data_IF_111810673863
#
_entry.id   IF_111810673863
#
_cell.length_a   1.000
_cell.length_b   1.000
_cell.length_c   1.000
_cell.angle_alpha   90.00
_cell.angle_beta   90.00
_cell.angle_gamma   90.00
#
_symmetry.space_group_name_H-M   'P 1'
#
loop_
_entity.id
_entity.type
_entity.pdbx_description
1 polymer ?
#
# COMPACT_ATOMS: atom_id res chain seq x y z
N UNK A 1 6.06 2.99 -8.00
CA UNK A 1 4.39 3.55 -8.38
C UNK A 1 4.51 3.41 -9.96
N UNK A 2 4.82 4.43 -10.35
CA UNK A 2 4.59 4.98 -11.78
C UNK A 2 4.88 4.30 -12.95
N UNK A 3 6.13 3.62 -12.38
CA UNK A 3 6.72 2.17 -13.53
C UNK A 3 5.90 0.93 -13.45
N UNK A 4 5.23 1.08 -12.49
CA UNK A 4 4.31 -0.29 -12.56
C UNK A 4 3.20 0.09 -13.28
N UNK A 5 2.50 0.68 -13.51
CA UNK A 5 1.24 1.25 -13.99
C UNK A 5 0.44 2.03 -13.04
N UNK A 6 0.62 2.33 -11.84
CA UNK A 6 -0.25 3.06 -10.62
C UNK A 6 -0.12 4.86 -11.35
N UNK A 7 -1.38 5.00 -10.97
CA UNK A 7 -1.74 6.42 -11.42
C UNK A 7 -3.38 6.65 -11.09
N UNK A 8 -3.66 7.93 -12.02
CA UNK A 8 -4.86 8.26 -11.48
C UNK A 8 -6.68 7.10 -11.48
N UNK A 9 -7.13 6.94 -10.00
CA UNK A 9 -7.97 6.05 -9.70
C UNK A 9 -7.33 4.53 -9.20
N UNK A 10 -6.14 4.95 -9.14
CA UNK A 10 -5.68 3.27 -8.35
C UNK A 10 -5.48 3.44 -7.10
N UNK A 11 -5.58 2.26 -6.46
CA UNK A 11 -5.91 2.12 -5.19
C UNK A 11 -4.50 1.58 -4.69
N UNK A 12 -3.86 2.19 -3.62
CA UNK A 12 -2.56 1.50 -3.17
C UNK A 12 -2.78 1.61 -1.72
N UNK A 13 -2.87 0.20 -1.33
CA UNK A 13 -3.04 0.17 0.55
C UNK A 13 -2.03 -0.15 0.88
N UNK A 14 -1.79 0.09 2.44
CA UNK A 14 -0.89 0.15 3.31
C UNK A 14 -1.03 -0.19 5.15
N UNK A 15 -0.30 -1.29 5.11
CA UNK A 15 -0.06 -2.12 6.44
C UNK A 15 0.61 -1.91 7.42
N UNK A 16 1.20 -0.43 7.66
CA UNK A 16 2.47 0.20 8.05
C UNK A 16 2.10 0.67 9.77
N UNK A 17 3.12 0.47 10.27
CA UNK A 17 3.05 1.35 11.62
C UNK A 17 3.67 2.80 11.15
N UNK A 18 3.83 3.48 12.30
CA UNK A 18 4.68 5.28 12.15
C UNK A 18 6.00 4.85 11.68
N UNK A 19 6.11 4.56 10.48
CA UNK A 19 7.46 4.47 10.32
C UNK A 19 7.89 5.28 8.62
N UNK A 20 8.95 5.41 8.62
CA UNK A 20 9.34 6.35 7.60
C UNK A 20 8.50 6.19 5.97
N UNK A 21 8.08 4.90 5.55
CA UNK A 21 8.37 4.42 4.31
C UNK A 21 6.54 4.73 4.44
N UNK A 22 5.66 4.92 6.13
CA UNK A 22 4.71 5.32 5.83
C UNK A 22 4.30 6.54 5.58
N UNK A 23 5.35 7.46 6.19
CA UNK A 23 5.10 8.68 6.04
C UNK A 23 5.52 9.58 4.18
N UNK A 24 6.22 8.53 3.63
CA UNK A 24 6.20 8.82 2.63
C UNK A 24 5.45 8.60 1.52
N UNK A 25 4.59 7.09 1.87
CA UNK A 25 3.70 7.12 1.47
C UNK A 25 2.39 7.99 1.27
N UNK A 26 1.96 8.37 1.98
CA UNK A 26 1.72 9.85 2.30
C UNK A 26 1.28 10.77 0.96
N UNK A 27 2.65 11.33 0.74
CA UNK A 27 3.12 11.96 -0.35
C UNK A 27 2.97 10.87 -1.88
N UNK A 28 3.92 9.89 -1.79
CA UNK A 28 4.47 9.42 -3.00
C UNK A 28 3.00 8.88 -3.49
N UNK A 29 2.29 7.91 -3.04
CA UNK A 29 1.05 7.61 -4.00
C UNK A 29 -0.25 8.69 -4.12
N UNK A 30 -0.71 9.85 -3.90
CA UNK A 30 -1.39 11.23 -4.13
C UNK A 30 -0.48 11.90 -5.29
N UNK A 31 1.14 11.63 -5.08
CA UNK A 31 1.86 12.36 -6.11
C UNK A 31 1.45 11.32 -7.73
N UNK A 32 1.18 10.67 -7.23
CA UNK A 32 0.86 9.54 -8.88
C UNK A 32 -0.12 10.12 -9.46
N UNK A 33 -1.46 10.46 -8.42
CA UNK A 33 -3.20 10.57 -9.00
C UNK A 33 -3.50 9.29 -8.10
N UNK A 34 -2.89 8.38 -7.39
CA UNK A 34 -3.64 7.19 -7.25
C UNK A 34 -3.99 7.69 -5.38
N UNK A 35 -5.11 6.71 -4.99
CA UNK A 35 -5.72 7.31 -3.65
C UNK A 35 -4.69 6.46 -2.80
N UNK A 36 -4.20 6.55 -1.76
CA UNK A 36 -3.93 6.06 -0.33
C UNK A 36 -5.35 4.87 0.75
N UNK A 37 -5.03 3.87 0.69
CA UNK A 37 -5.83 3.23 1.09
C UNK A 37 -4.78 2.92 3.00
N UNK A 38 -5.02 3.51 3.96
CA UNK A 38 -4.19 3.10 5.04
C UNK A 38 -5.42 2.20 5.75
N UNK A 39 -4.88 0.79 6.00
CA UNK A 39 -5.28 -0.02 6.83
C UNK A 39 -5.25 -0.09 8.07
N UNK A 40 -6.59 -0.43 9.08
CA UNK A 40 -6.10 -0.66 10.60
C UNK A 40 -5.40 -1.48 11.06
N UNK A 41 -4.36 -1.08 11.58
CA UNK A 41 -3.83 -2.83 11.84
C UNK A 41 -4.58 -3.22 13.06
N UNK A 42 -5.30 -2.76 14.07
CA UNK A 42 -5.63 -3.86 14.83
C UNK A 42 -7.20 -5.08 13.98
N UNK A 43 -7.51 -4.65 13.26
CA UNK A 43 -8.12 -5.48 12.23
C UNK A 43 -8.01 -7.04 11.75
N UNK A 44 -9.02 -7.79 11.68
CA UNK A 44 -8.93 -9.30 11.57
C UNK A 44 -9.04 -9.08 10.17
N UNK A 45 -8.33 -10.31 9.67
CA UNK A 45 -7.46 -11.03 8.01
C UNK A 45 -9.10 -11.00 7.78
N UNK A 46 -10.40 -10.79 7.98
CA UNK A 46 -11.45 -11.02 7.16
C UNK A 46 -11.92 -9.69 6.54
N UNK A 47 -11.91 -8.41 7.71
CA UNK A 47 -12.11 -7.49 7.24
C UNK A 47 -11.48 -6.24 6.28
N UNK A 48 -9.86 -7.10 6.88
CA UNK A 48 -8.46 -6.21 6.04
C UNK A 48 -9.39 -6.90 4.42
N UNK A 49 -9.45 -7.98 3.63
CA UNK A 49 -10.00 -8.35 2.71
C UNK A 49 -10.92 -7.53 2.10
N UNK A 50 -11.62 -7.52 2.81
CA UNK A 50 -13.12 -7.14 2.37
C UNK A 50 -12.39 -5.72 2.10
N UNK A 51 -11.48 -4.68 2.44
CA UNK A 51 -11.49 -3.73 2.41
C UNK A 51 -10.28 -3.63 1.40
N UNK A 52 -9.89 -4.47 1.11
CA UNK A 52 -8.68 -4.74 -0.31
C UNK A 52 -9.59 -4.91 -1.66
N UNK A 53 -10.55 -5.67 -1.37
CA UNK A 53 -11.38 -6.07 -2.53
C UNK A 53 -12.23 -4.90 -2.64
N UNK A 54 -13.33 -4.40 -2.00
CA UNK A 54 -14.31 -2.82 -1.85
C UNK A 54 -13.33 -1.70 -2.60
N UNK A 55 -12.33 -1.73 -2.02
CA UNK A 55 -10.60 -0.44 -1.99
C UNK A 55 -9.87 -1.11 -3.97
N UNK A 56 -10.39 -1.96 -4.30
CA UNK A 56 -9.90 -2.53 -5.41
C UNK A 56 -8.22 -2.55 -5.58
N UNK A 57 -7.22 -2.38 -4.39
CA UNK A 57 -6.21 -2.50 -3.84
C UNK A 57 -5.21 -3.21 -5.30
N UNK A 58 -4.60 -2.20 -6.01
CA UNK A 58 -3.46 -2.81 -6.50
C UNK A 58 -1.93 -2.78 -6.25
N UNK A 59 -1.67 -2.43 -5.32
CA UNK A 59 -0.42 -2.28 -4.30
C UNK A 59 -1.20 -2.40 -3.14
N UNK A 60 -0.22 -3.33 -2.26
CA UNK A 60 -0.37 -3.15 -1.00
C UNK A 60 1.48 -3.30 0.25
N UNK A 61 1.55 -2.23 0.71
CA UNK A 61 2.88 -2.24 1.99
C UNK A 61 2.67 -2.71 3.15
N UNK A 62 3.35 -3.65 3.22
CA UNK A 62 3.23 -4.48 3.90
C UNK A 62 4.26 -4.51 5.38
N UNK A 63 4.27 -4.44 6.24
CA UNK A 63 5.11 -4.38 7.39
C UNK A 63 5.48 -5.73 7.91
N UNK A 64 7.24 -6.43 8.16
CA UNK A 64 6.89 -7.31 8.92
C UNK A 64 5.91 -8.08 10.31
N UNK A 65 5.61 -6.70 11.07
CA UNK A 65 5.02 -7.39 12.15
C UNK A 65 3.18 -7.89 11.25
N UNK A 66 2.95 -7.56 10.28
CA UNK A 66 1.68 -7.54 9.92
C UNK A 66 1.35 -8.65 9.13
N UNK A 67 2.46 -9.28 8.79
CA UNK A 67 2.67 -9.83 7.30
C UNK A 67 1.85 -11.35 7.61
N UNK A 68 1.53 -11.76 8.75
CA UNK A 68 0.75 -13.01 9.02
C UNK A 68 -0.81 -12.40 8.73
N UNK A 69 -1.43 -11.32 9.36
CA UNK A 69 -2.84 -11.10 8.85
C UNK A 69 -2.90 -10.82 7.63
N UNK A 70 -2.05 -10.35 6.69
CA UNK A 70 -1.99 -9.58 5.19
C UNK A 70 -1.97 -11.02 4.54
N UNK A 71 -1.31 -11.75 4.66
CA UNK A 71 -1.30 -13.21 4.87
C UNK A 71 -2.41 -14.30 4.52
N UNK A 72 -3.01 -14.18 5.50
CA UNK A 72 -4.54 -14.45 5.75
C UNK A 72 -5.48 -13.81 5.03
N UNK A 73 -5.81 -12.21 5.30
CA UNK A 73 -6.53 -11.45 4.50
C UNK A 73 -6.54 -11.99 2.65
N UNK A 74 -5.01 -12.00 2.18
CA UNK A 74 -4.94 -12.10 0.61
C UNK A 74 -5.37 -14.17 0.12
N UNK A 75 -5.87 -14.67 1.06
CA UNK A 75 -6.69 -15.71 0.74
C UNK A 75 -7.62 -15.58 0.95
N UNK A 76 -8.37 -14.97 1.92
CA UNK A 76 -10.18 -14.68 1.82
C UNK A 76 -10.39 -13.44 0.65
N UNK A 77 -9.76 -12.69 -0.03
CA UNK A 77 -9.87 -11.77 -1.21
C UNK A 77 -10.72 -12.72 -2.41
N UNK A 78 -11.60 -12.16 -2.80
CA UNK A 78 -12.72 -13.04 -3.56
C UNK A 78 -11.89 -12.50 -5.55
N UNK A 79 -11.17 -10.65 -5.00
CA UNK A 79 -10.71 -9.87 -6.31
C UNK A 79 -9.02 -10.38 -6.75
N UNK A 80 -8.63 -9.90 -7.52
CA UNK A 80 -7.17 -9.76 -7.68
C UNK A 80 -6.41 -9.45 -6.68
N UNK A 81 -5.78 -10.55 -6.27
CA UNK A 81 -4.42 -9.79 -5.70
C UNK A 81 -3.72 -8.34 -5.61
N UNK A 82 -3.19 -7.64 -4.97
CA UNK A 82 -2.12 -6.64 -5.01
C UNK A 82 -1.48 -7.44 -5.24
N UNK A 83 -0.26 -6.51 -5.76
CA UNK A 83 0.81 -6.80 -5.71
C UNK A 83 1.41 -6.26 -4.60
N UNK A 84 2.42 -7.06 -3.65
CA UNK A 84 2.84 -6.79 -2.24
C UNK A 84 4.55 -6.12 -2.60
N UNK A 85 4.29 -5.02 -1.48
CA UNK A 85 5.75 -4.59 -1.72
C UNK A 85 5.82 -4.80 0.20
N UNK A 86 7.02 -5.74 0.56
CA UNK A 86 7.74 -5.83 1.90
C UNK A 86 8.33 -4.81 2.33
N UNK A 87 7.87 -3.86 3.46
CA UNK A 87 8.71 -2.81 3.98
C UNK A 87 9.31 -3.30 5.16
N UNK A 88 10.72 -3.36 5.28
CA UNK A 88 11.80 -3.87 6.64
C UNK A 88 11.04 -2.68 7.29
N UNK A 89 11.38 -3.08 8.82
CA UNK A 89 11.32 -2.43 10.04
C UNK A 89 12.83 -2.59 10.77
N UNK A 90 13.33 -2.14 10.70
CA UNK A 90 14.28 -1.99 12.13
C UNK A 90 14.48 -2.20 12.93
N UNK A 91 12.94 -1.52 13.68
CA UNK A 91 12.53 -1.59 15.23
C UNK A 91 11.59 -2.94 15.60
N UNK A 92 11.21 -3.38 14.47
CA UNK A 92 10.23 -5.04 14.36
C UNK A 92 11.20 -6.15 13.92
N UNK A 93 11.69 -7.32 14.69
CA UNK A 93 12.07 -8.33 15.26
C UNK A 93 11.31 -9.74 14.62
N UNK A 94 11.08 -9.97 13.90
CA UNK A 94 10.23 -10.86 13.43
C UNK A 94 9.58 -10.81 12.05
N UNK A 95 8.41 -11.18 11.78
CA UNK A 95 7.45 -11.92 10.56
C UNK A 95 8.09 -12.44 9.58
N UNK A 96 7.12 -12.33 8.30
CA UNK A 96 8.10 -13.50 7.17
C UNK A 96 8.16 -11.92 5.90
N UNK A 97 8.94 -12.14 4.93
CA UNK A 97 8.42 -11.63 3.37
C UNK A 97 7.48 -12.40 2.69
N UNK A 98 6.52 -11.60 2.36
CA UNK A 98 5.40 -12.14 1.76
C UNK A 98 5.42 -11.49 -0.32
N UNK A 99 6.08 -10.43 0.03
CA UNK A 99 5.95 -9.95 -1.32
C UNK A 99 6.41 -10.16 -2.25
N UNK A 100 6.69 -9.47 -3.29
CA UNK A 100 7.84 -9.93 -4.24
C UNK A 100 8.70 -8.67 -5.06
N UNK A 101 8.92 -7.61 -3.96
CA UNK A 101 9.82 -6.91 -3.80
C UNK A 101 9.96 -6.37 -2.38
N UNK A 102 10.98 -6.24 -1.72
CA UNK A 102 11.73 -4.82 -0.56
C UNK A 102 10.97 -3.45 -1.31
N UNK A 103 10.26 -2.88 -0.08
CA UNK A 103 10.30 -1.27 -0.40
C UNK A 103 11.64 -0.31 -0.86
N UNK A 104 13.22 -0.20 0.21
CA UNK A 104 13.67 0.16 -0.72
C UNK A 104 14.56 0.00 -2.17
N UNK A 105 14.52 -1.50 -2.44
CA UNK A 105 14.41 -1.71 -4.41
C UNK A 105 13.69 -1.15 -4.55
N UNK A 106 12.70 -1.24 -4.48
CA UNK A 106 10.87 -0.77 -5.08
C UNK A 106 11.24 1.20 -5.74
N UNK A 107 11.44 1.56 -4.51
CA UNK A 107 11.97 2.91 -4.38
C UNK A 107 13.27 3.16 -5.33
N UNK A 108 14.49 2.40 -5.72
CA UNK A 108 15.62 2.87 -6.26
C UNK A 108 14.75 1.88 -7.68
N UNK A 109 14.11 1.57 -8.21
CA UNK A 109 13.88 1.30 -9.57
C UNK A 109 13.23 2.53 -10.04
N UNK A 110 12.27 3.35 -9.00
CA UNK A 110 11.71 4.43 -9.54
C UNK A 110 12.04 5.42 -10.33
N UNK A 111 11.93 6.24 -11.13
CA UNK A 111 12.20 6.92 -12.07
C UNK A 111 12.45 8.58 -11.46
N UNK A 112 13.83 8.66 -11.65
CA UNK A 112 13.90 9.89 -11.36
C UNK A 112 13.48 11.54 -11.74
N UNK A 113 13.38 10.82 -13.58
CA UNK A 113 12.23 11.70 -13.86
C UNK A 113 11.20 12.06 -13.93
N UNK A 114 10.36 11.30 -12.45
CA UNK A 114 8.61 11.29 -12.45
C UNK A 114 8.64 12.61 -12.03
N UNK A 115 7.85 13.34 -12.65
CA UNK A 115 6.91 14.38 -12.33
C UNK A 115 6.04 14.32 -11.61
N UNK A 116 5.66 14.59 -10.29
CA UNK A 116 4.30 14.28 -9.48
C UNK A 116 3.12 15.36 -10.24
N UNK A 117 1.90 14.78 -9.93
CA UNK A 117 0.78 15.31 -10.22
C UNK A 117 0.28 16.00 -9.34
N UNK A 118 -0.74 17.18 -9.60
CA UNK A 118 -1.17 17.69 -8.49
C UNK A 118 -2.65 17.24 -8.82
N UNK A 119 -3.49 17.13 -7.39
CA UNK A 119 -4.96 17.10 -7.94
C UNK A 119 -5.28 18.23 -8.53
N UNK A 120 -6.08 17.60 -9.87
CA UNK A 120 -6.94 18.51 -10.54
C UNK A 120 -8.19 19.23 -10.18
N UNK A 121 -8.41 18.72 -9.17
CA UNK A 121 -10.06 19.61 -8.55
C UNK A 121 -9.48 18.94 -6.84
N UNK A 122 -10.88 19.77 -6.01
CA UNK A 122 -10.63 19.63 -4.39
C UNK A 122 -11.21 18.19 -4.25
N UNK A 123 -12.23 17.47 -5.25
CA UNK A 123 -12.93 16.37 -4.72
C UNK A 123 -12.17 14.97 -5.47
N UNK A 124 -11.07 15.18 -6.06
CA UNK A 124 -9.96 13.95 -6.35
C UNK A 124 -9.59 13.25 -4.84
N UNK A 125 -9.88 12.01 -4.85
CA UNK A 125 -9.40 11.08 -4.01
C UNK A 125 -8.18 11.17 -3.56
N UNK A 126 -7.49 11.22 -2.59
CA UNK A 126 -6.20 10.96 -2.39
C UNK A 126 -5.88 10.22 -1.47
N UNK A 127 -6.69 9.69 -0.27
CA UNK A 127 -7.30 8.89 0.50
C UNK A 127 -8.63 8.38 0.69
N UNK A 128 -8.51 7.13 1.08
CA UNK A 128 -9.29 6.54 1.66
C UNK A 128 -9.13 5.77 3.26
N UNK A 129 -10.68 5.70 3.79
CA UNK A 129 -10.67 4.86 4.84
C UNK A 129 -11.82 4.46 5.27
N UNK A 130 -11.39 3.29 6.35
CA UNK A 130 -12.78 2.69 7.12
C UNK A 130 -13.06 3.12 7.91
N UNK A 131 -14.18 3.36 8.95
CA UNK A 131 -15.02 3.69 10.16
C UNK A 131 -14.84 2.47 10.78
#
# INVERSE_FOLDING_TARGET
LAGRGIGVGDTVAAMLPNIPAMNEAHFAVPMTGAVLNTLNIRLDAASIAFQLDHGQAKIILVDPEFSGVISEALKLMSGTKPFVIDVDDASYAGGSRIGETEYEAAVAAGDPGFRPRRPADEWDAIAMSYT
#
